data_IF_520357014382
#
_entry.id   IF_520357014382
#
_cell.length_a   1.000
_cell.length_b   1.000
_cell.length_c   1.000
_cell.angle_alpha   90.00
_cell.angle_beta   90.00
_cell.angle_gamma   90.00
#
_symmetry.space_group_name_H-M   'P 1'
#
loop_
_entity.id
_entity.type
_entity.pdbx_description
1 polymer ?
#
# COMPACT_ATOMS: atom_id res chain seq x y z
N UNK A 1 14.76 8.84 9.91
CA UNK A 1 14.80 7.77 9.79
C UNK A 1 15.20 6.52 9.98
N UNK A 2 16.20 6.83 11.08
CA UNK A 2 16.81 5.43 11.89
C UNK A 2 15.77 4.89 12.71
N UNK A 3 14.75 5.56 13.82
CA UNK A 3 14.25 4.87 14.38
C UNK A 3 13.30 3.82 13.79
N UNK A 4 12.50 4.26 12.75
CA UNK A 4 12.04 3.43 11.99
C UNK A 4 12.20 2.43 11.09
N UNK A 5 13.45 2.22 11.02
CA UNK A 5 14.31 1.32 10.32
C UNK A 5 14.58 0.36 11.74
N UNK A 6 15.06 1.09 12.75
CA UNK A 6 15.27 -0.18 13.87
C UNK A 6 14.01 -0.67 14.28
N UNK A 7 13.07 0.26 14.45
CA UNK A 7 11.47 -0.65 14.29
C UNK A 7 11.03 -1.61 13.13
N UNK A 8 11.45 -1.25 12.46
CA UNK A 8 11.47 -2.78 10.82
C UNK A 8 12.10 -3.29 11.23
N UNK A 9 13.27 -3.29 11.48
CA UNK A 9 14.23 -4.64 11.65
C UNK A 9 13.82 -5.36 13.19
N UNK A 10 13.31 -4.91 13.97
CA UNK A 10 12.90 -5.65 15.06
C UNK A 10 11.92 -6.54 14.90
N UNK A 11 10.93 -5.67 14.37
CA UNK A 11 9.74 -6.21 13.82
C UNK A 11 9.95 -7.79 12.64
N UNK A 12 10.97 -7.36 11.83
CA UNK A 12 11.18 -8.54 10.29
C UNK A 12 12.17 -9.96 11.05
N UNK A 13 12.84 -9.10 12.49
CA UNK A 13 13.30 -10.26 13.32
C UNK A 13 12.52 -11.27 14.13
N UNK A 14 11.60 -10.62 14.82
CA UNK A 14 10.72 -11.21 15.97
C UNK A 14 9.57 -11.82 15.20
N UNK A 15 9.16 -11.40 14.54
CA UNK A 15 7.63 -11.92 13.11
C UNK A 15 8.12 -13.24 12.60
N UNK A 16 9.74 -13.90 13.01
CA UNK A 16 10.03 -14.92 11.92
C UNK A 16 9.95 -15.82 13.24
N UNK A 17 10.12 -15.61 14.02
CA UNK A 17 9.92 -16.60 15.41
C UNK A 17 8.56 -16.69 15.71
N UNK A 18 7.72 -15.49 16.31
CA UNK A 18 6.66 -15.61 16.50
C UNK A 18 5.09 -15.74 15.66
N UNK A 19 5.45 -15.35 14.48
CA UNK A 19 4.69 -15.42 13.31
C UNK A 19 3.83 -13.55 13.64
N UNK A 20 2.60 -14.17 12.52
CA UNK A 20 2.23 -12.53 12.42
C UNK A 20 0.80 -12.71 12.97
N UNK A 21 -0.01 -11.92 13.47
CA UNK A 21 -0.84 -12.34 13.73
C UNK A 21 -1.85 -11.68 13.03
N UNK A 22 -3.61 -12.25 12.47
CA UNK A 22 -4.89 -11.37 12.31
C UNK A 22 -5.68 -10.86 12.91
N UNK A 23 -5.16 -10.02 13.82
CA UNK A 23 -6.05 -8.63 14.61
C UNK A 23 -6.31 -7.59 13.64
N UNK A 24 -7.64 -7.43 13.91
CA UNK A 24 -8.54 -6.50 13.57
C UNK A 24 -8.79 -5.40 15.01
N UNK A 25 -8.12 -3.88 14.75
CA UNK A 25 -8.24 -2.88 15.68
C UNK A 25 -9.63 -2.08 15.60
N UNK A 26 -10.37 -1.51 16.41
CA UNK A 26 -10.93 -0.29 16.28
C UNK A 26 -10.74 0.65 16.39
N UNK A 27 -10.43 1.43 15.62
CA UNK A 27 -10.27 3.13 15.71
C UNK A 27 -11.12 3.89 16.50
N UNK A 28 -10.33 4.70 17.87
CA UNK A 28 -10.85 5.51 18.48
C UNK A 28 -11.80 6.32 18.42
N UNK A 29 -11.30 6.90 17.18
CA UNK A 29 -12.22 8.24 17.04
C UNK A 29 -13.01 7.80 15.66
N UNK A 30 -12.82 6.64 14.90
CA UNK A 30 -13.60 6.45 13.73
C UNK A 30 -14.34 5.83 13.64
N UNK A 31 -14.54 4.62 15.14
CA UNK A 31 -14.85 3.47 15.15
C UNK A 31 -15.00 2.35 14.07
N UNK A 32 -14.22 2.05 13.02
CA UNK A 32 -13.91 1.74 11.61
C UNK A 32 -13.49 0.53 12.18
N UNK A 33 -13.45 -0.57 11.95
CA UNK A 33 -12.43 -1.88 11.89
C UNK A 33 -11.31 -1.68 10.79
N UNK A 34 -10.29 -2.27 11.45
CA UNK A 34 -8.83 -1.95 10.56
C UNK A 34 -8.03 -3.30 10.47
N UNK A 35 -8.23 -4.06 9.34
CA UNK A 35 -6.97 -4.91 9.31
C UNK A 35 -5.41 -4.37 9.77
N UNK A 36 -4.73 -4.68 10.55
CA UNK A 36 -3.67 -4.12 11.22
C UNK A 36 -2.38 -4.83 9.93
N UNK A 37 -2.29 -5.59 9.11
CA UNK A 37 -1.53 -6.17 8.57
C UNK A 37 -1.77 -5.23 6.94
N UNK A 38 -2.67 -5.09 6.80
CA UNK A 38 -3.04 -3.99 5.40
C UNK A 38 -2.23 -2.64 5.83
N UNK A 39 -2.69 -2.05 6.95
CA UNK A 39 -2.21 -0.99 7.54
C UNK A 39 -0.38 -0.74 7.25
N UNK A 40 -0.14 -2.00 7.92
CA UNK A 40 1.32 -2.08 8.33
C UNK A 40 1.75 -2.33 6.81
N UNK A 41 1.63 -2.75 5.92
CA UNK A 41 1.76 -3.15 4.40
C UNK A 41 1.75 -1.83 3.83
N UNK A 42 0.82 -1.02 4.16
CA UNK A 42 0.53 0.13 3.58
C UNK A 42 2.00 0.94 3.78
N UNK A 43 2.21 1.14 5.28
CA UNK A 43 3.21 1.88 5.70
C UNK A 43 4.63 1.77 4.91
N UNK A 44 5.22 -0.21 5.13
CA UNK A 44 5.94 -0.71 4.48
C UNK A 44 6.47 -0.22 3.09
N UNK A 45 5.34 0.05 2.71
CA UNK A 45 5.36 0.52 0.74
C UNK A 45 6.09 1.87 0.88
N UNK A 46 5.33 3.06 1.75
CA UNK A 46 5.90 4.17 2.18
C UNK A 46 7.00 4.52 2.28
N UNK A 47 7.36 3.50 3.83
CA UNK A 47 8.78 3.53 3.87
C UNK A 47 9.74 3.41 3.15
N UNK A 48 9.67 2.04 2.14
CA UNK A 48 10.96 1.75 1.05
C UNK A 48 11.00 2.73 -0.19
N UNK A 49 9.65 3.04 -0.11
CA UNK A 49 9.70 4.43 -1.36
C UNK A 49 10.51 5.59 -0.73
N UNK A 50 10.26 5.82 0.33
CA UNK A 50 10.87 7.45 0.99
C UNK A 50 12.24 6.74 1.02
N UNK A 51 12.93 6.02 1.62
CA UNK A 51 14.56 4.93 1.77
C UNK A 51 14.77 5.14 0.44
N UNK A 52 14.32 4.73 -0.72
CA UNK A 52 14.97 4.26 -1.56
C UNK A 52 15.33 2.76 -1.43
N UNK A 53 15.08 2.01 -1.03
CA UNK A 53 15.27 0.77 -0.15
C UNK A 53 14.36 -0.32 -0.16
N UNK A 54 14.14 -1.66 -0.69
CA UNK A 54 13.63 -2.42 -0.70
C UNK A 54 13.63 -3.93 -0.29
N UNK A 55 14.31 -4.23 0.85
CA UNK A 55 14.96 -4.95 1.09
C UNK A 55 13.82 -6.02 1.91
N UNK A 56 13.01 -5.13 2.03
CA UNK A 56 11.80 -5.73 2.97
C UNK A 56 10.43 -6.10 2.15
N UNK A 57 10.51 -6.16 0.61
CA UNK A 57 9.74 -6.14 -0.31
C UNK A 57 9.02 -7.57 0.19
N UNK A 58 9.84 -8.80 -0.04
CA UNK A 58 9.55 -9.99 0.72
C UNK A 58 8.58 -10.19 1.67
N UNK A 59 9.12 -9.72 2.57
CA UNK A 59 8.38 -9.59 3.78
C UNK A 59 7.05 -8.23 3.82
N UNK A 60 6.89 -7.90 2.90
CA UNK A 60 5.47 -6.86 3.01
C UNK A 60 4.59 -7.49 2.21
N UNK A 61 5.10 -8.02 1.38
CA UNK A 61 3.89 -9.16 0.46
C UNK A 61 3.71 -9.99 1.35
N UNK A 62 4.21 -10.65 2.12
CA UNK A 62 3.35 -12.04 3.65
C UNK A 62 2.15 -11.36 4.18
N UNK A 63 2.37 -9.35 4.25
CA UNK A 63 0.96 -8.73 5.04
C UNK A 63 -0.37 -8.49 4.03
N UNK A 64 0.05 -8.78 2.95
CA UNK A 64 -1.19 -8.32 1.74
C UNK A 64 -1.83 -9.94 1.75
N UNK A 65 -3.39 -9.05 1.84
CA UNK A 65 -4.42 -10.23 1.95
C UNK A 65 -5.06 -10.73 0.86
N UNK A 66 -5.52 -12.17 0.45
CA UNK A 66 -6.31 -12.22 -0.68
C UNK A 66 -6.98 -11.77 -1.36
N UNK A 67 -7.75 -11.10 -0.03
CA UNK A 67 -9.20 -9.79 -0.73
C UNK A 67 -8.54 -8.36 0.22
N UNK A 68 -7.97 -7.30 -0.08
CA UNK A 68 -7.55 -6.40 0.20
C UNK A 68 -8.95 -5.62 0.58
N UNK A 69 -8.55 -5.09 2.14
CA UNK A 69 -9.99 -4.07 2.49
C UNK A 69 -9.77 -2.72 2.64
N UNK A 70 -8.62 -2.34 2.83
CA UNK A 70 -8.33 -1.04 2.74
C UNK A 70 -8.20 -0.36 1.52
N UNK A 71 -8.04 0.43 1.37
CA UNK A 71 -8.15 1.54 0.67
C UNK A 71 -6.55 2.35 0.20
N UNK A 72 -6.22 2.42 0.84
CA UNK A 72 -4.81 3.09 1.51
C UNK A 72 -3.80 1.66 1.18
N UNK A 73 -4.04 0.63 1.35
CA UNK A 73 -3.08 -0.64 0.33
C UNK A 73 -2.65 -0.36 -0.60
N UNK A 74 -4.59 -0.82 -1.38
CA UNK A 74 -4.41 -0.63 -2.61
C UNK A 74 -4.09 0.12 -2.89
N UNK A 75 -4.65 1.56 -2.65
CA UNK A 75 -3.43 2.85 -3.59
C UNK A 75 -1.80 2.80 -3.51
N UNK A 76 -1.44 2.42 -2.30
CA UNK A 76 0.13 2.50 -2.16
C UNK A 76 0.79 1.63 -3.03
N UNK A 77 -0.22 0.16 -3.45
CA UNK A 77 0.46 -1.05 -4.30
C UNK A 77 0.58 -0.19 -5.77
N UNK A 78 -1.05 0.41 -6.13
CA UNK A 78 -0.95 1.28 -7.66
C UNK A 78 0.11 1.97 -7.58
N UNK A 79 0.26 3.23 -6.26
CA UNK A 79 1.47 3.57 -6.89
C UNK A 79 3.05 2.72 -6.81
N UNK A 80 3.53 2.24 -6.01
CA UNK A 80 4.56 1.19 -6.32
C UNK A 80 4.50 0.47 -7.80
N UNK A 81 3.30 -0.12 -8.36
CA UNK A 81 3.63 -0.57 -9.77
C UNK A 81 3.97 0.38 -10.93
N UNK A 82 2.59 1.75 -10.17
CA UNK A 82 3.07 3.19 -11.18
C UNK A 82 5.05 3.23 -11.54
N UNK A 83 5.35 3.40 -10.50
CA UNK A 83 6.86 3.88 -10.03
C UNK A 83 7.53 2.81 -11.39
N UNK A 84 7.33 1.11 -10.97
CA UNK A 84 7.77 0.26 -11.96
C UNK A 84 7.30 0.26 -13.61
N UNK A 85 6.51 1.00 -13.65
CA UNK A 85 6.19 0.89 -15.16
C UNK A 85 5.27 -0.04 -15.30
N UNK A 86 4.63 -0.72 -14.23
CA UNK A 86 3.73 -2.24 -14.27
C UNK A 86 2.42 -1.73 -14.59
N UNK A 87 1.73 -1.68 -15.65
CA UNK A 87 0.61 -1.10 -16.24
C UNK A 87 -0.33 -1.43 -15.67
N UNK A 88 -0.76 -3.30 -15.90
CA UNK A 88 -1.72 -4.01 -15.70
C UNK A 88 -2.25 -3.58 -13.86
N UNK A 89 -0.97 -3.50 -12.98
CA UNK A 89 -1.15 -3.98 -11.83
C UNK A 89 -1.50 -2.83 -11.48
N UNK A 90 -1.13 -1.74 -11.44
CA UNK A 90 -1.28 -0.29 -11.46
C UNK A 90 -2.55 -0.32 -11.17
N UNK A 91 -3.33 -0.54 -12.96
CA UNK A 91 -5.10 -0.43 -13.14
C UNK A 91 -5.60 -1.59 -12.23
N UNK A 92 -5.15 -2.57 -11.92
CA UNK A 92 -5.80 -3.41 -11.01
C UNK A 92 -6.10 -3.17 -9.19
N UNK A 93 -5.05 -2.30 -8.80
CA UNK A 93 -4.80 -2.02 -7.74
C UNK A 93 -5.83 -0.12 -7.74
N UNK A 94 -5.90 0.17 -8.18
CA UNK A 94 -6.26 1.38 -8.96
C UNK A 94 -7.56 1.46 -8.94
N UNK A 95 -8.22 -0.24 -9.49
CA UNK A 95 -9.83 -0.29 -9.69
C UNK A 95 -9.99 -0.79 -7.96
N UNK A 96 -9.30 -1.41 -7.27
CA UNK A 96 -9.20 -1.63 -5.92
C UNK A 96 -9.87 -0.49 -4.85
N UNK A 97 -8.72 -0.18 -5.56
CA UNK A 97 -8.83 1.36 -4.06
C UNK A 97 -9.78 2.45 -4.63
N UNK A 98 -10.76 2.72 -5.65
CA UNK A 98 -11.33 3.39 -5.90
C UNK A 98 -12.84 2.86 -5.52
N UNK A 99 -12.84 1.45 -5.63
CA UNK A 99 -13.98 0.34 -4.93
C UNK A 99 -14.28 0.96 -3.47
N UNK A 100 -13.03 0.66 -3.12
CA UNK A 100 -12.64 1.20 -1.41
C UNK A 100 -13.03 2.38 -0.54
N UNK A 101 -13.54 3.63 -2.27
CA UNK A 101 -13.79 4.69 -1.49
C UNK A 101 -12.32 5.91 -1.86
N UNK A 102 -11.18 5.28 -2.07
CA UNK A 102 -10.13 6.44 -2.44
C UNK A 102 -10.66 7.02 -3.78
N UNK A 103 -10.67 8.56 -2.95
CA UNK A 103 -10.86 9.79 -4.15
C UNK A 103 -9.99 9.78 -5.02
N UNK A 104 -11.03 10.16 -6.62
CA UNK A 104 -10.20 9.90 -7.96
C UNK A 104 -9.19 11.06 -7.81
N UNK A 105 -9.19 12.39 -7.00
CA UNK A 105 -8.74 13.23 -7.34
C UNK A 105 -6.94 13.10 -6.36
N UNK A 106 -6.78 11.98 -6.16
CA UNK A 106 -5.38 11.66 -5.10
C UNK A 106 -4.56 11.06 -7.03
N UNK A 107 -5.06 10.21 -7.47
CA UNK A 107 -4.18 9.52 -8.56
C UNK A 107 -4.12 10.83 -9.45
N UNK A 108 -4.53 11.84 -9.85
CA UNK A 108 -4.81 12.83 -10.34
C UNK A 108 -3.32 13.47 -9.33
N UNK A 109 -2.80 13.50 -8.90
CA UNK A 109 -1.96 14.29 -7.53
C UNK A 109 -0.81 13.83 -7.60
N UNK A 110 -0.79 12.67 -7.24
CA UNK A 110 0.46 12.01 -6.64
C UNK A 110 1.25 11.56 -8.13
N UNK A 111 2.84 12.11 -7.54
CA UNK A 111 3.85 12.21 -8.80
C UNK A 111 4.11 10.66 -9.35
N UNK A 112 3.69 9.67 -8.78
CA UNK A 112 3.59 8.42 -9.05
C UNK A 112 3.32 8.31 -10.41
N UNK A 113 2.13 8.20 -10.28
CA UNK A 113 1.31 8.47 -11.33
C UNK A 113 1.55 9.21 -13.02
N UNK A 114 2.61 10.27 -12.71
CA UNK A 114 2.83 11.30 -14.01
C UNK A 114 3.18 10.30 -14.97
N UNK A 115 3.58 9.20 -15.27
CA UNK A 115 3.73 8.38 -16.40
C UNK A 115 2.57 8.23 -17.34
N UNK A 116 1.36 7.79 -16.26
CA UNK A 116 0.28 7.61 -17.09
C UNK A 116 -1.01 8.11 -17.11
N UNK A 117 -0.90 9.76 -16.66
CA UNK A 117 -1.78 10.86 -16.81
C UNK A 117 -2.12 11.29 -18.40
N UNK A 118 -1.78 10.43 -19.23
CA UNK A 118 -2.18 10.60 -20.61
C UNK A 118 -3.05 9.20 -20.94
N UNK A 119 -2.84 8.30 -20.42
CA UNK A 119 -2.87 6.74 -20.75
C UNK A 119 -4.24 6.58 -20.78
N UNK A 120 -5.02 6.46 -22.01
CA UNK A 120 -6.39 6.21 -22.10
C UNK A 120 -7.18 5.58 -20.79
N UNK A 121 -6.50 3.65 -20.65
CA UNK A 121 -7.09 2.85 -19.53
C UNK A 121 -7.03 3.44 -17.99
N UNK A 122 -5.84 4.88 -17.76
CA UNK A 122 -5.81 5.11 -16.53
C UNK A 122 -6.97 6.43 -16.34
N UNK A 123 -7.34 6.86 -17.30
CA UNK A 123 -8.26 7.92 -17.39
C UNK A 123 -9.67 7.57 -17.39
N UNK A 124 -9.96 6.26 -17.97
CA UNK A 124 -10.90 5.83 -17.87
C UNK A 124 -11.57 5.46 -16.48
N UNK A 125 -10.60 5.19 -15.55
CA UNK A 125 -10.80 5.23 -14.41
C UNK A 125 -11.17 6.14 -13.17
N UNK A 126 -10.27 7.25 -13.80
CA UNK A 126 -10.35 8.49 -12.67
C UNK A 126 -11.15 9.86 -13.13
N UNK A 127 -11.61 9.84 -14.82
CA UNK A 127 -12.33 11.05 -15.50
C UNK A 127 -13.73 10.82 -15.30
#
# INVERSE_FOLDING_TARGET
MDRAAYILKLFYDVSRVIGIGNGTIKGIDSQNEYNIREYFAGDLIAYMHETNDFQYETFMETFIPSKITNSLLAFNLACLNSNRGKKEEMLKYMKIALALGKPKSYFKREPEFKKFWNDPDFLELIQ
#
